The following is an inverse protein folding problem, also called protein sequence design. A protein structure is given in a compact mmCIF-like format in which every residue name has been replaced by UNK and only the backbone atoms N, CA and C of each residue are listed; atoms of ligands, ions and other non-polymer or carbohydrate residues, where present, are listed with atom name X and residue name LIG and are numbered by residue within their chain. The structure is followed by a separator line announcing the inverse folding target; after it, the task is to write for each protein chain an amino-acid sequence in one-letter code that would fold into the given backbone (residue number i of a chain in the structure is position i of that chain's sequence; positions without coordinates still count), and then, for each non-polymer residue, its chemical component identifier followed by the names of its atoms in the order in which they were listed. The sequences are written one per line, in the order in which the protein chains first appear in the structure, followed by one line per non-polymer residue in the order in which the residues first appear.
data_IF_771880448883
#
_entry.id   IF_771880448883
#
_cell.length_a   1.000
_cell.length_b   1.000
_cell.length_c   1.000
_cell.angle_alpha   90.00
_cell.angle_beta   90.00
_cell.angle_gamma   90.00
#
_symmetry.space_group_name_H-M   'P 1'
#
loop_
_entity.id
_entity.type
_entity.pdbx_description
1 polymer ?
#
# COMPACT_ATOMS: atom_id res chain seq x y z
N UNK A 1 13.76 2.49 -20.43
CA UNK A 1 12.09 3.13 -19.95
C UNK A 1 11.81 1.42 -19.74
N UNK A 2 11.09 1.53 -18.77
CA UNK A 2 10.66 0.39 -18.21
C UNK A 2 8.93 0.86 -18.22
N UNK A 3 8.26 0.75 -19.06
CA UNK A 3 6.79 0.67 -19.24
C UNK A 3 5.70 -0.55 -19.86
N UNK A 4 5.70 -1.07 -18.50
CA UNK A 4 5.23 -2.79 -18.93
C UNK A 4 3.81 -2.29 -19.24
N UNK A 5 3.24 -1.98 -20.29
CA UNK A 5 1.97 -2.02 -21.13
C UNK A 5 1.72 -2.48 -21.85
N UNK A 6 0.75 -3.95 -20.78
CA UNK A 6 0.09 -4.44 -21.74
C UNK A 6 -1.30 -4.03 -22.24
N UNK A 7 -2.05 -2.53 -22.19
CA UNK A 7 -2.72 -2.29 -22.62
C UNK A 7 -2.72 -2.41 -24.46
N UNK A 8 -3.34 -2.95 -25.11
CA UNK A 8 -3.22 -2.82 -26.33
C UNK A 8 -4.07 -1.23 -26.54
N UNK A 9 -3.01 -0.89 -26.57
CA UNK A 9 -3.08 0.70 -27.79
C UNK A 9 -3.62 0.57 -28.71
N UNK A 10 -5.09 0.68 -29.03
CA UNK A 10 -5.80 0.25 -30.53
C UNK A 10 -5.82 1.58 -31.28
N UNK A 11 -5.30 1.51 -32.50
CA UNK A 11 -4.80 2.62 -33.46
C UNK A 11 -6.38 3.35 -33.60
N UNK A 12 -7.02 3.45 -32.82
CA UNK A 12 -8.48 4.75 -33.06
C UNK A 12 -7.70 5.63 -32.15
N UNK A 13 -7.64 6.99 -32.88
CA UNK A 13 -8.27 8.25 -32.55
C UNK A 13 -8.72 9.04 -31.27
N UNK A 14 -8.59 7.88 -30.12
CA UNK A 14 -9.17 8.33 -28.73
C UNK A 14 -7.91 8.80 -27.94
N UNK A 15 -7.88 10.37 -27.45
CA UNK A 15 -7.25 10.42 -26.54
C UNK A 15 -7.54 9.46 -25.03
N UNK A 16 -6.65 8.87 -24.17
CA UNK A 16 -6.84 7.95 -23.60
C UNK A 16 -6.18 8.59 -22.45
N UNK A 17 -6.85 8.71 -21.17
CA UNK A 17 -6.16 9.20 -19.95
C UNK A 17 -5.81 7.71 -18.63
N UNK A 18 -4.74 8.28 -18.40
CA UNK A 18 -4.18 7.27 -17.30
C UNK A 18 -3.74 7.73 -16.17
N UNK A 19 -4.05 6.99 -14.90
CA UNK A 19 -3.60 7.39 -13.60
C UNK A 19 -2.41 6.91 -13.72
N UNK A 20 -0.94 7.53 -13.39
CA UNK A 20 0.34 6.91 -13.14
C UNK A 20 0.63 7.06 -11.55
N UNK A 21 0.85 5.92 -11.13
CA UNK A 21 0.73 5.98 -9.18
C UNK A 21 2.36 5.29 -9.08
N UNK A 22 3.29 6.23 -8.50
CA UNK A 22 4.05 5.75 -8.25
C UNK A 22 4.32 5.76 -6.65
N UNK A 23 3.98 4.34 -5.89
CA UNK A 23 4.08 4.49 -4.65
C UNK A 23 5.35 3.95 -4.29
N UNK A 24 5.93 5.30 -3.27
CA UNK A 24 7.35 5.29 -2.54
C UNK A 24 7.08 4.69 -1.44
N UNK A 25 8.11 3.95 -0.91
CA UNK A 25 8.30 3.72 0.55
C UNK A 25 7.74 4.72 1.40
N UNK A 26 8.14 6.25 1.31
CA UNK A 26 7.95 7.15 2.44
C UNK A 26 6.37 8.07 2.07
N UNK A 27 6.63 8.31 0.46
CA UNK A 27 5.61 9.21 -0.44
C UNK A 27 5.33 8.74 -1.13
N UNK A 28 3.88 9.13 -2.10
CA UNK A 28 3.18 8.53 -2.88
C UNK A 28 2.78 9.51 -4.11
N UNK A 29 3.34 9.38 -4.98
CA UNK A 29 3.10 10.84 -6.25
C UNK A 29 2.07 10.05 -7.10
N UNK A 30 0.88 10.74 -7.73
CA UNK A 30 0.38 10.19 -8.77
C UNK A 30 0.28 11.63 -9.41
N UNK A 31 0.05 11.09 -10.97
CA UNK A 31 0.04 12.08 -11.64
C UNK A 31 -1.08 11.44 -13.07
N UNK A 32 -2.00 12.42 -13.70
CA UNK A 32 -2.95 12.29 -14.78
C UNK A 32 -2.30 12.99 -16.02
N UNK A 33 -2.25 11.69 -16.38
CA UNK A 33 -1.43 11.93 -18.54
C UNK A 33 -2.57 11.48 -19.11
N UNK A 34 -2.61 12.36 -20.48
CA UNK A 34 -2.97 11.62 -21.33
C UNK A 34 -2.43 11.24 -22.58
N UNK A 35 -2.50 10.35 -23.35
CA UNK A 35 -2.02 9.35 -24.12
C UNK A 35 -2.74 10.08 -25.79
N UNK A 36 -2.03 10.71 -26.53
CA UNK A 36 -2.19 11.45 -28.02
C UNK A 36 -1.23 10.79 -29.04
N UNK A 37 -1.28 9.75 -29.78
CA UNK A 37 -0.69 9.71 -30.67
C UNK A 37 0.46 8.72 -30.41
N UNK A 38 0.59 8.48 -28.96
CA UNK A 38 2.21 8.08 -28.66
C UNK A 38 2.81 8.95 -27.67
N UNK A 39 2.06 10.47 -27.72
CA UNK A 39 2.89 11.14 -26.65
C UNK A 39 1.80 11.14 -25.47
N UNK A 40 2.64 11.13 -24.53
CA UNK A 40 2.03 11.25 -23.15
C UNK A 40 2.23 13.18 -22.47
N UNK A 41 0.89 13.24 -21.88
CA UNK A 41 1.06 14.77 -21.65
C UNK A 41 0.34 14.87 -20.17
N UNK A 42 1.53 15.30 -19.28
CA UNK A 42 0.74 15.11 -17.91
C UNK A 42 -0.46 16.47 -17.85
N UNK A 43 -1.22 16.20 -17.21
CA UNK A 43 -2.30 17.18 -17.22
C UNK A 43 -2.71 17.56 -15.73
N UNK A 44 -2.43 17.09 -15.12
CA UNK A 44 -2.06 17.44 -13.38
C UNK A 44 -1.40 16.59 -12.56
N UNK A 45 -1.16 16.80 -11.48
CA UNK A 45 -0.26 16.05 -9.95
C UNK A 45 -0.74 16.08 -9.00
N UNK A 46 -0.85 15.10 -8.07
CA UNK A 46 -0.69 14.96 -6.71
C UNK A 46 0.22 14.72 -5.67
N UNK A 47 0.52 14.87 -4.48
CA UNK A 47 1.54 13.94 -3.91
C UNK A 47 1.18 14.23 -2.15
N UNK A 48 1.56 12.93 -1.71
CA UNK A 48 1.65 13.00 -0.33
C UNK A 48 2.43 12.42 0.15
N UNK A 49 3.27 12.97 1.20
CA UNK A 49 4.36 12.65 1.64
C UNK A 49 4.41 12.30 2.72
N UNK A 50 3.39 11.73 3.31
CA UNK A 50 3.57 11.23 4.38
C UNK A 50 2.33 9.84 4.20
N UNK A 51 2.48 9.53 2.87
CA UNK A 51 1.72 8.14 3.02
C UNK A 51 2.67 7.57 1.71
N UNK A 52 3.41 6.18 1.76
CA UNK A 52 4.04 5.30 1.45
C UNK A 52 4.00 3.76 2.13
N UNK A 53 4.60 3.05 1.80
CA UNK A 53 4.76 1.77 2.14
C UNK A 53 5.50 1.54 3.41
N UNK A 54 6.16 2.22 4.29
CA UNK A 54 6.52 1.91 5.63
C UNK A 54 5.34 3.01 6.34
N UNK A 55 4.02 3.68 5.81
CA UNK A 55 3.36 3.75 7.06
C UNK A 55 2.05 2.45 6.96
N UNK A 56 2.05 1.80 5.86
CA UNK A 56 1.37 0.80 6.05
C UNK A 56 1.96 -0.12 6.77
N UNK A 57 3.24 -0.82 6.30
CA UNK A 57 3.81 -1.49 7.57
C UNK A 57 3.60 -1.38 8.70
N UNK A 58 4.17 0.00 9.52
CA UNK A 58 3.78 0.91 10.18
C UNK A 58 3.25 0.47 11.03
N UNK A 59 1.48 0.16 10.54
CA UNK A 59 -0.06 -0.03 11.35
C UNK A 59 0.15 -1.47 11.84
N UNK A 60 0.33 -2.81 10.94
CA UNK A 60 0.63 -3.82 11.54
C UNK A 60 1.71 -3.82 12.67
N UNK A 61 2.48 -3.19 12.46
CA UNK A 61 3.98 -3.10 13.53
C UNK A 61 3.56 -2.48 14.88
N UNK A 62 2.93 -1.30 14.36
CA UNK A 62 2.30 -0.56 15.80
C UNK A 62 1.01 -1.55 16.37
N UNK A 63 0.13 -2.31 15.63
CA UNK A 63 -0.64 -2.90 16.12
C UNK A 63 -0.03 -4.36 17.32
N UNK A 64 0.88 -4.92 16.46
CA UNK A 64 1.74 -6.04 17.12
C UNK A 64 2.00 -5.64 18.26
N UNK A 65 2.93 -4.16 18.11
CA UNK A 65 3.63 -3.89 19.69
C UNK A 65 2.38 -3.74 20.83
N UNK A 66 1.62 -2.86 20.31
CA UNK A 66 0.43 -2.95 21.32
C UNK A 66 -0.27 -4.55 21.86
N UNK A 67 -0.14 -5.28 20.90
CA UNK A 67 -0.82 -6.63 21.23
C UNK A 67 0.56 -7.01 22.47
N UNK A 68 1.47 -7.03 21.89
CA UNK A 68 2.57 -8.15 22.76
C UNK A 68 2.87 -6.93 23.55
N UNK A 69 2.76 -5.64 24.15
CA UNK A 69 3.10 -4.96 25.61
C UNK A 69 2.04 -5.48 26.49
N UNK A 70 0.55 -5.52 25.84
CA UNK A 70 -0.37 -5.49 26.81
C UNK A 70 -0.57 -7.13 26.99
N UNK A 71 -0.28 -7.92 26.76
CA UNK A 71 -0.46 -9.32 26.96
C UNK A 71 1.16 -9.34 27.61
N UNK A 72 2.44 -9.33 27.24
CA UNK A 72 3.56 -9.45 28.24
C UNK A 72 3.92 -8.59 29.49
N UNK A 73 3.19 -7.33 29.78
CA UNK A 73 3.22 -6.09 30.79
C UNK A 73 4.30 -5.64 30.76
N UNK A 74 5.22 -5.93 29.07
CA UNK A 74 6.60 -4.75 29.02
C UNK A 74 6.30 -4.06 27.88
N UNK A 75 7.66 -3.65 27.56
CA UNK A 75 7.63 -2.66 27.00
C UNK A 75 8.87 -3.40 25.86
N UNK A 76 8.02 -4.00 24.08
CA UNK A 76 9.15 -4.45 23.24
C UNK A 76 10.28 -3.53 22.74
N UNK A 77 9.55 -1.96 22.89
CA UNK A 77 10.37 -0.93 22.16
C UNK A 77 11.78 -0.95 22.44
N UNK A 78 11.79 -1.13 23.72
CA UNK A 78 13.36 -0.65 24.77
C UNK A 78 14.52 -2.21 24.23
N UNK A 79 13.69 -3.29 23.57
CA UNK A 79 14.44 -4.70 23.24
C UNK A 79 15.04 -4.35 21.93
N UNK A 80 16.29 -4.10 21.28
CA UNK A 80 16.92 -3.74 20.10
C UNK A 80 16.98 -5.46 19.36
N UNK A 81 16.70 -6.25 19.55
CA UNK A 81 16.51 -7.56 19.08
C UNK A 81 15.39 -7.76 19.18
N UNK A 82 14.34 -7.88 20.10
CA UNK A 82 13.03 -7.74 20.12
C UNK A 82 12.06 -7.31 19.03
N UNK A 83 12.50 -5.69 18.64
CA UNK A 83 12.19 -5.12 17.80
C UNK A 83 12.58 -5.68 16.26
N UNK A 84 13.61 -6.15 16.44
CA UNK A 84 14.06 -6.41 14.56
C UNK A 84 13.83 -7.54 14.46
N UNK A 85 13.48 -8.60 14.89
CA UNK A 85 12.52 -9.92 15.21
C UNK A 85 11.16 -9.53 14.90
N UNK A 86 10.74 -8.83 15.70
CA UNK A 86 8.95 -8.65 15.57
C UNK A 86 8.85 -7.55 13.90
N UNK A 87 9.81 -7.20 13.89
CA UNK A 87 9.48 -6.46 12.37
C UNK A 87 9.90 -7.41 10.79
N UNK A 88 10.62 -8.64 10.95
CA UNK A 88 10.63 -9.58 10.47
C UNK A 88 9.85 -10.26 10.41
N UNK A 89 9.14 -10.49 11.74
CA UNK A 89 7.69 -11.68 11.29
C UNK A 89 6.62 -10.58 10.80
N UNK A 90 6.28 -9.67 11.14
CA UNK A 90 5.53 -8.34 10.66
C UNK A 90 5.55 -8.61 9.26
N UNK A 91 6.42 -8.60 8.66
CA UNK A 91 7.23 -8.60 6.69
C UNK A 91 6.48 -9.76 6.35
N UNK A 92 6.92 -10.90 7.25
CA UNK A 92 6.77 -12.45 6.41
C UNK A 92 5.06 -12.33 6.94
N UNK A 93 4.32 -12.01 8.12
CA UNK A 93 3.19 -11.95 8.12
C UNK A 93 1.61 -11.30 7.23
N UNK A 94 2.49 -10.53 7.00
CA UNK A 94 1.87 -9.02 5.42
C UNK A 94 2.05 -10.12 4.20
N UNK A 95 3.37 -10.93 3.84
CA UNK A 95 3.51 -11.16 2.51
C UNK A 95 2.61 -13.15 2.76
N UNK A 96 2.30 -13.58 3.60
CA UNK A 96 2.10 -14.71 4.13
C UNK A 96 0.15 -14.25 3.41
N UNK A 97 -0.45 -12.93 4.14
CA UNK A 97 -1.60 -12.54 3.95
C UNK A 97 -1.69 -12.40 2.57
N UNK A 98 -0.96 -12.12 1.21
CA UNK A 98 -1.32 -12.57 0.38
C UNK A 98 -1.94 -13.56 -0.57
N UNK A 99 -1.44 -14.24 0.26
CA UNK A 99 -1.86 -16.03 -0.25
C UNK A 99 -2.52 -16.95 0.83
N UNK A 100 -2.69 -15.98 1.75
CA UNK A 100 -3.50 -16.93 3.14
C UNK A 100 -4.39 -16.22 3.27
N UNK A 101 -5.60 -17.12 4.08
CA UNK A 101 -6.67 -16.12 4.87
C UNK A 101 -6.30 -15.56 6.25
N UNK A 102 -4.95 -16.16 7.05
CA UNK A 102 -4.75 -15.89 8.01
C UNK A 102 -3.10 -15.90 7.96
N UNK A 103 -2.49 -15.11 9.08
CA UNK A 103 -1.07 -15.56 9.52
C UNK A 103 -0.72 -15.51 10.78
N UNK A 104 0.22 -15.92 11.69
CA UNK A 104 0.84 -15.65 12.98
C UNK A 104 2.20 -15.12 12.92
N UNK A 105 2.22 -13.88 13.64
CA UNK A 105 3.22 -13.18 14.36
C UNK A 105 3.91 -13.61 15.59
N UNK A 106 4.98 -14.37 15.73
CA UNK A 106 5.43 -14.76 17.13
C UNK A 106 6.93 -14.18 17.30
N UNK A 107 7.35 -13.96 18.23
CA UNK A 107 8.66 -13.99 18.64
C UNK A 107 9.31 -14.87 18.99
N UNK A 108 10.58 -15.45 18.84
CA UNK A 108 11.22 -16.80 19.14
C UNK A 108 11.52 -16.40 20.68
N UNK A 109 11.15 -17.70 21.83
CA UNK A 109 11.14 -17.29 23.84
C UNK A 109 13.17 -16.92 23.68
N UNK A 110 13.18 -15.62 23.63
CA UNK A 110 14.68 -15.54 24.72
C UNK A 110 13.99 -15.12 25.88
N UNK A 111 13.50 -15.93 26.91
CA UNK A 111 13.06 -16.00 28.47
C UNK A 111 11.75 -15.07 28.67
N UNK A 112 11.50 -13.83 28.28
CA UNK A 112 10.60 -13.04 28.17
C UNK A 112 9.05 -13.25 28.14
N UNK A 113 9.18 -13.70 26.62
CA UNK A 113 7.90 -13.80 25.79
C UNK A 113 7.46 -15.49 25.80
N UNK A 114 6.40 -15.86 27.26
CA UNK A 114 5.74 -16.93 26.85
C UNK A 114 4.27 -17.36 26.48
N UNK A 115 3.78 -16.00 26.02
CA UNK A 115 2.24 -15.63 25.45
C UNK A 115 2.24 -16.16 24.36
N UNK A 116 1.06 -16.35 23.85
CA UNK A 116 0.72 -17.18 22.67
C UNK A 116 1.37 -16.21 21.53
N UNK A 117 1.22 -16.55 20.16
CA UNK A 117 1.41 -15.87 18.54
C UNK A 117 0.13 -14.96 18.51
N UNK A 118 0.55 -13.71 17.67
CA UNK A 118 -0.39 -12.78 17.47
C UNK A 118 -1.20 -13.43 16.29
N UNK A 119 -2.47 -13.93 15.83
CA UNK A 119 -2.39 -14.53 14.75
C UNK A 119 -3.64 -12.77 14.40
N UNK A 120 -3.39 -13.06 13.09
CA UNK A 120 -3.91 -11.88 12.04
C UNK A 120 -4.56 -12.10 10.79
N UNK A 121 -5.42 -11.62 10.47
CA UNK A 121 -6.55 -11.81 9.41
C UNK A 121 -6.13 -10.98 8.23
N UNK A 122 -6.73 -11.23 6.59
CA UNK A 122 -6.40 -10.17 5.80
C UNK A 122 -7.73 -8.96 5.85
N UNK A 123 -8.48 -9.15 6.80
CA UNK A 123 -9.51 -8.52 7.03
C UNK A 123 -9.08 -7.34 8.03
N UNK A 124 -8.86 -7.93 9.82
CA UNK A 124 -8.32 -7.21 10.18
C UNK A 124 -7.07 -6.21 9.54
N UNK A 125 -5.87 -6.88 8.94
CA UNK A 125 -4.95 -5.72 8.36
C UNK A 125 -5.94 -4.58 7.21
N UNK A 126 -6.44 -5.09 6.11
CA UNK A 126 -7.18 -3.88 6.04
C UNK A 126 -7.95 -3.08 6.56
N UNK A 127 -8.66 -3.38 7.73
CA UNK A 127 -9.21 -3.04 8.93
C UNK A 127 -8.18 -1.65 9.14
N UNK A 128 -6.68 -2.06 9.36
CA UNK A 128 -5.52 -1.12 9.66
C UNK A 128 -5.05 -0.23 8.83
N UNK A 129 -5.55 -0.46 7.86
CA UNK A 129 -5.23 0.18 6.70
C UNK A 129 -5.67 1.49 6.24
N UNK A 130 -7.08 1.02 6.05
CA UNK A 130 -8.32 1.58 6.29
C UNK A 130 -8.26 3.34 5.87
N UNK A 131 -7.80 3.94 6.85
CA UNK A 131 -7.47 5.18 6.97
C UNK A 131 -6.55 5.84 5.91
N UNK A 132 -5.05 5.01 5.72
CA UNK A 132 -4.56 5.49 4.43
C UNK A 132 -5.06 5.06 2.88
N UNK A 133 -5.57 3.60 2.93
CA UNK A 133 -6.83 3.77 2.05
C UNK A 133 -7.55 4.88 1.28
N UNK A 134 -7.81 5.36 2.50
CA UNK A 134 -9.08 6.51 1.98
C UNK A 134 -8.01 8.05 1.70
N UNK A 135 -7.04 7.81 2.21
CA UNK A 135 -5.70 8.88 1.60
C UNK A 135 -5.65 8.46 0.21
N UNK A 136 -5.04 8.00 0.59
CA UNK A 136 -5.10 7.25 -1.50
C UNK A 136 -6.23 7.52 -2.40
N UNK A 137 -7.33 7.05 -1.91
CA UNK A 137 -8.14 7.41 -2.99
C UNK A 137 -8.96 9.01 -2.70
N UNK A 138 -8.57 9.40 -1.86
CA UNK A 138 -9.17 11.23 -1.75
C UNK A 138 -7.73 11.30 -2.58
N UNK A 139 -6.74 11.17 -2.70
CA UNK A 139 -5.35 12.14 -3.45
C UNK A 139 -5.64 11.51 -5.06
N UNK A 140 -6.51 10.53 -5.66
CA UNK A 140 -7.27 10.20 -6.72
C UNK A 140 -7.65 11.03 -6.97
N UNK A 141 -9.12 11.55 -6.06
CA UNK A 141 -10.41 11.59 -6.35
C UNK A 141 -9.85 13.68 -6.89
N UNK A 142 -9.39 14.20 -6.41
CA UNK A 142 -8.61 15.21 -5.70
C UNK A 142 -7.53 15.26 -7.50
N UNK A 143 -7.09 14.94 -7.78
CA UNK A 143 -6.72 14.76 -9.11
C UNK A 143 -7.81 14.60 -10.03
N UNK A 144 -8.71 13.99 -10.16
CA UNK A 144 -9.65 13.90 -11.21
C UNK A 144 -10.26 15.49 -11.11
N UNK A 145 -10.70 15.80 -9.92
CA UNK A 145 -11.53 16.41 -9.63
C UNK A 145 -10.43 17.79 -10.53
N UNK A 146 -9.46 18.36 -10.20
CA UNK A 146 -8.73 19.33 -10.52
C UNK A 146 -8.54 19.08 -11.84
N UNK A 147 -8.55 17.95 -12.65
CA UNK A 147 -8.31 17.82 -14.13
C UNK A 147 -9.43 18.14 -14.82
N UNK A 148 -10.85 17.90 -13.97
CA UNK A 148 -11.95 18.13 -14.84
C UNK A 148 -12.04 16.86 -15.47
N UNK A 149 -12.19 15.71 -15.47
CA UNK A 149 -12.15 14.27 -15.88
C UNK A 149 -12.96 13.57 -14.80
N UNK A 150 -13.78 12.88 -15.47
CA UNK A 150 -14.17 11.65 -14.88
C UNK A 150 -13.62 10.57 -14.46
N UNK A 151 -14.35 9.67 -13.71
CA UNK A 151 -13.43 8.46 -13.19
C UNK A 151 -13.80 7.17 -14.87
N UNK A 152 -15.11 7.93 -15.02
CA UNK A 152 -15.54 7.01 -16.44
C UNK A 152 -14.59 6.87 -17.73
N UNK A 153 -13.93 8.30 -17.46
CA UNK A 153 -12.70 8.28 -18.72
C UNK A 153 -11.34 8.21 -18.44
N UNK A 154 -11.24 7.52 -17.67
CA UNK A 154 -9.85 6.79 -17.20
C UNK A 154 -10.00 5.18 -17.32
N UNK A 155 -8.82 5.40 -18.53
CA UNK A 155 -9.03 4.21 -19.31
C UNK A 155 -8.20 2.81 -18.82
N UNK A 156 -6.95 3.43 -17.27
CA UNK A 156 -6.23 2.54 -16.43
C UNK A 156 -4.95 3.26 -15.67
N UNK A 157 -5.18 2.42 -14.59
CA UNK A 157 -4.33 3.14 -13.51
C UNK A 157 -2.75 2.31 -13.63
N UNK A 158 -1.41 2.74 -14.10
CA UNK A 158 -0.39 2.24 -14.01
C UNK A 158 0.74 2.48 -12.49
N UNK A 159 1.30 1.72 -12.40
CA UNK A 159 2.02 1.58 -11.71
C UNK A 159 3.50 1.62 -11.81
N UNK A 160 4.08 2.75 -11.62
CA UNK A 160 5.51 2.76 -12.05
C UNK A 160 6.59 1.82 -11.28
N UNK A 161 6.40 1.69 -10.18
CA UNK A 161 6.94 0.34 -9.19
C UNK A 161 6.60 -0.95 -8.63
N UNK A 162 7.30 -1.73 -8.66
CA UNK A 162 6.52 -2.79 -8.09
C UNK A 162 6.63 -3.23 -7.11
N UNK A 163 5.72 -2.88 -5.82
CA UNK A 163 5.88 -2.84 -4.69
C UNK A 163 4.94 -4.00 -4.45
N UNK A 164 5.21 -5.03 -3.18
CA UNK A 164 4.36 -5.43 -2.32
C UNK A 164 3.44 -4.80 -1.87
N UNK A 165 3.37 -3.82 -1.24
CA UNK A 165 2.85 -2.75 -0.61
C UNK A 165 1.17 -2.04 -1.89
N UNK A 166 1.23 -2.36 -3.16
CA UNK A 166 0.47 -1.99 -4.42
C UNK A 166 -0.35 -3.00 -3.99
N UNK A 167 -0.10 -4.84 -3.84
CA UNK A 167 -1.33 -5.06 -4.01
C UNK A 167 -2.11 -5.35 -2.42
N UNK A 168 -1.97 -4.15 -1.13
CA UNK A 168 -2.71 -3.77 -0.33
C UNK A 168 -3.89 -2.59 -0.83
N UNK A 169 -3.21 -2.04 -1.54
CA UNK A 169 -4.32 -0.40 -2.20
C UNK A 169 -4.97 -1.06 -3.47
N UNK A 170 -3.95 -1.56 -4.02
CA UNK A 170 -4.84 -2.52 -5.56
C UNK A 170 -6.40 -2.67 -5.52
N UNK A 171 -7.05 -3.24 -4.59
CA UNK A 171 -8.15 -3.73 -4.71
C UNK A 171 -9.12 -3.05 -4.85
N UNK A 172 -8.77 -1.56 -3.45
CA UNK A 172 -9.56 -0.43 -3.21
C UNK A 172 -9.68 0.99 -4.31
N UNK A 173 -8.58 0.58 -5.53
CA UNK A 173 -8.58 0.90 -6.66
C UNK A 173 -9.61 0.79 -8.13
N UNK A 174 -9.15 -0.42 -7.94
CA UNK A 174 -9.49 -1.43 -9.23
C UNK A 174 -11.74 -1.59 -8.64
N UNK A 175 -12.10 -1.05 -7.68
CA UNK A 175 -13.49 -0.79 -7.03
C UNK A 175 -14.44 0.24 -7.45
#
# INVERSE_FOLDING_TARGET
MAYGIDVPIRDEYDECYFVIYNFGLKESNLALESVDHGVFNVLESASDKNLGGDDFDNQLLNYAIAHFNRENNIDITKGFESMEMLKLEVMKAERALLAEFSAKIEIPARHWFRRPPLTITGTQLRGLNRQLTARTLSLVNSLLENANIEKADIHGIVFTRKSAHIAKIQPSLES
#
